data_IF_846407182840
#
_entry.id   IF_846407182840
#
_cell.length_a   1.000
_cell.length_b   1.000
_cell.length_c   1.000
_cell.angle_alpha   90.00
_cell.angle_beta   90.00
_cell.angle_gamma   90.00
#
_symmetry.space_group_name_H-M   'P 1'
#
loop_
_entity.id
_entity.type
_entity.pdbx_description
1 polymer ?
#
# COMPACT_ATOMS: atom_id res chain seq x y z
N UNK A 1 -7.64 -47.04 86.34
CA UNK A 1 -6.98 -46.43 87.22
C UNK A 1 -6.68 -44.84 87.00
N UNK A 2 -6.83 -43.60 87.64
CA UNK A 2 -6.86 -42.41 88.17
C UNK A 2 -5.62 -42.02 86.96
N UNK A 3 -5.62 -40.99 86.37
CA UNK A 3 -6.21 -39.65 86.65
C UNK A 3 -5.62 -38.53 85.13
N UNK A 4 -6.37 -37.24 85.46
CA UNK A 4 -6.47 -35.89 84.44
C UNK A 4 -4.95 -35.55 84.00
N UNK A 5 -4.43 -34.75 83.38
CA UNK A 5 -4.21 -33.34 83.51
C UNK A 5 -3.96 -32.68 81.70
N UNK A 6 -4.30 -31.60 81.46
CA UNK A 6 -3.86 -30.44 80.57
C UNK A 6 -2.42 -30.10 80.94
N UNK A 7 -2.04 -29.25 80.03
CA UNK A 7 -1.44 -29.42 78.67
C UNK A 7 -0.32 -29.15 78.43
N UNK A 8 0.30 -28.82 77.15
CA UNK A 8 0.22 -27.55 75.71
C UNK A 8 0.75 -28.00 75.09
N UNK A 9 0.66 -27.50 74.09
CA UNK A 9 0.83 -26.28 73.07
C UNK A 9 2.27 -25.55 72.85
N UNK A 10 1.78 -26.17 70.86
CA UNK A 10 2.77 -24.87 70.45
C UNK A 10 2.80 -25.17 68.82
N UNK A 11 2.52 -24.28 67.92
CA UNK A 11 3.06 -23.69 66.65
C UNK A 11 2.94 -25.19 65.71
N UNK A 12 1.81 -24.63 64.76
CA UNK A 12 1.57 -25.45 63.22
C UNK A 12 2.20 -24.21 62.44
N UNK A 13 2.95 -24.13 61.82
CA UNK A 13 3.26 -23.06 60.73
C UNK A 13 2.41 -23.52 59.48
N UNK A 14 1.62 -22.60 58.83
CA UNK A 14 0.72 -23.00 57.76
C UNK A 14 1.82 -22.48 56.51
N UNK A 15 2.42 -23.87 55.85
CA UNK A 15 2.39 -23.55 54.20
C UNK A 15 1.45 -22.71 53.58
N UNK A 16 2.12 -21.62 53.21
CA UNK A 16 1.55 -20.51 52.31
C UNK A 16 1.03 -21.40 50.85
N UNK A 17 -0.28 -21.12 50.50
CA UNK A 17 -0.72 -21.42 49.33
C UNK A 17 -0.03 -21.09 47.90
N UNK A 18 0.64 -21.38 46.91
CA UNK A 18 1.41 -20.97 46.00
C UNK A 18 0.62 -20.08 44.98
N UNK A 19 -0.54 -19.50 45.16
CA UNK A 19 -1.60 -18.74 44.00
C UNK A 19 -1.48 -17.49 44.24
N UNK A 20 -0.70 -17.26 45.32
CA UNK A 20 -0.65 -15.21 45.80
C UNK A 20 1.06 -14.88 44.75
N UNK A 21 0.52 -15.29 43.75
CA UNK A 21 1.44 -14.19 42.46
C UNK A 21 1.17 -13.26 41.86
N UNK A 22 1.80 -12.37 42.76
CA UNK A 22 1.36 -10.83 42.76
C UNK A 22 1.54 -9.94 41.21
N UNK A 23 0.10 -9.74 40.93
CA UNK A 23 -0.33 -8.75 39.96
C UNK A 23 0.70 -7.63 40.11
N UNK A 24 1.69 -7.77 39.47
CA UNK A 24 2.71 -6.60 39.35
C UNK A 24 1.95 -5.74 38.39
N UNK A 25 2.39 -4.50 38.75
CA UNK A 25 2.29 -3.18 37.30
C UNK A 25 2.14 -3.54 35.96
N UNK A 26 0.96 -3.93 35.17
CA UNK A 26 1.32 -3.70 34.05
C UNK A 26 1.24 -2.16 33.47
N UNK A 27 2.40 -1.83 33.22
CA UNK A 27 2.66 -0.59 32.69
C UNK A 27 1.95 -0.12 31.80
N UNK A 28 0.96 1.17 32.06
CA UNK A 28 -0.09 1.27 31.08
C UNK A 28 0.15 1.12 29.49
N UNK A 29 -0.74 1.07 28.68
CA UNK A 29 -0.34 0.74 27.08
C UNK A 29 -0.19 1.97 27.21
N UNK A 30 0.71 2.42 26.22
CA UNK A 30 1.31 4.48 25.66
C UNK A 30 0.16 5.06 25.11
N UNK A 31 -0.47 5.73 25.38
CA UNK A 31 -1.76 5.87 24.97
C UNK A 31 -1.62 6.56 23.44
N UNK A 32 -2.33 5.70 22.59
CA UNK A 32 -2.21 5.90 21.30
C UNK A 32 -2.63 7.63 21.13
N UNK A 33 -0.99 8.49 20.45
CA UNK A 33 -1.68 9.35 20.37
C UNK A 33 -2.72 9.89 18.95
N UNK A 34 -3.49 10.76 20.13
CA UNK A 34 -4.90 10.90 19.29
C UNK A 34 -4.65 12.05 18.59
N UNK A 35 -4.24 11.71 17.10
CA UNK A 35 -3.98 12.63 15.92
C UNK A 35 -5.42 13.19 15.73
N UNK A 36 -5.88 14.47 15.61
CA UNK A 36 -7.13 14.97 14.59
C UNK A 36 -6.64 15.01 13.28
N UNK A 37 -6.07 14.38 12.41
CA UNK A 37 -5.58 14.04 11.42
C UNK A 37 -7.15 13.80 10.00
N UNK A 38 -6.98 13.95 8.91
CA UNK A 38 -7.87 13.70 8.27
C UNK A 38 -7.94 12.54 7.67
N UNK A 39 -8.29 11.38 8.45
CA UNK A 39 -9.27 10.27 8.58
C UNK A 39 -7.92 9.36 7.83
N UNK A 40 -6.62 9.20 6.91
CA UNK A 40 -5.82 8.37 7.25
C UNK A 40 -5.04 8.63 8.52
N UNK A 41 -4.62 7.47 9.47
CA UNK A 41 -3.72 7.56 10.62
C UNK A 41 -3.60 6.16 11.12
N UNK A 42 -4.00 5.26 10.57
CA UNK A 42 -3.36 4.01 10.87
C UNK A 42 -1.98 3.44 9.67
N UNK A 43 -0.93 3.45 10.32
CA UNK A 43 0.20 2.76 9.36
C UNK A 43 -0.26 1.56 8.78
N UNK A 44 0.40 1.45 7.35
CA UNK A 44 -0.25 0.62 6.04
C UNK A 44 0.65 -0.89 6.79
N UNK A 45 -0.09 -1.81 7.57
CA UNK A 45 0.96 -3.03 8.11
C UNK A 45 1.02 -3.59 6.56
N UNK A 46 2.82 -4.64 6.75
CA UNK A 46 2.65 -4.98 5.70
C UNK A 46 2.07 -6.21 4.83
N UNK A 47 1.34 -6.86 5.72
CA UNK A 47 0.40 -7.77 5.01
C UNK A 47 -1.15 -7.28 4.12
N UNK A 48 -1.18 -5.43 4.64
CA UNK A 48 -1.88 -4.67 3.65
C UNK A 48 -1.41 -3.82 3.06
N UNK A 49 -0.05 -4.21 3.07
CA UNK A 49 0.49 -3.52 1.31
C UNK A 49 0.52 -4.58 0.48
N UNK A 50 0.57 -5.85 0.55
CA UNK A 50 0.39 -6.98 -0.36
C UNK A 50 -0.73 -6.97 -0.56
N UNK A 51 -2.01 -7.07 0.05
CA UNK A 51 -3.74 -7.31 -0.24
C UNK A 51 -3.82 -5.82 -1.09
N UNK A 52 -3.21 -4.59 -0.48
CA UNK A 52 -3.73 -3.62 -1.12
C UNK A 52 -2.86 -3.47 -3.05
N UNK A 53 -1.86 -3.84 -2.91
CA UNK A 53 -1.18 -4.30 -4.43
C UNK A 53 -1.58 -5.40 -4.95
N UNK A 54 -1.79 -6.08 -4.66
CA UNK A 54 -3.18 -7.46 -5.14
C UNK A 54 -4.16 -6.95 -5.91
N UNK A 55 -5.02 -6.30 -4.90
CA UNK A 55 -6.29 -5.29 -5.19
C UNK A 55 -6.26 -4.93 -6.91
N UNK A 56 -4.88 -4.58 -7.44
CA UNK A 56 -5.33 -3.81 -8.38
C UNK A 56 -4.33 -4.60 -9.56
N UNK A 57 -4.33 -5.91 -9.82
CA UNK A 57 -3.28 -6.79 -10.13
C UNK A 57 -4.43 -7.07 -11.64
N UNK A 58 -3.56 -6.83 -12.97
CA UNK A 58 -4.18 -7.34 -14.21
C UNK A 58 -4.58 -8.86 -14.04
N UNK A 59 -5.64 -9.25 -14.45
CA UNK A 59 -6.26 -10.71 -15.11
C UNK A 59 -5.58 -11.12 -16.09
N UNK A 60 -5.41 -10.11 -17.21
CA UNK A 60 -4.23 -10.35 -18.41
C UNK A 60 -3.48 -9.07 -18.40
N UNK A 61 -2.17 -9.53 -18.56
CA UNK A 61 -1.15 -8.53 -18.87
C UNK A 61 -0.94 -8.13 -20.22
N UNK A 62 -0.94 -7.25 -20.47
CA UNK A 62 -1.00 -6.62 -22.06
C UNK A 62 0.53 -7.43 -22.43
N UNK A 63 1.19 -7.32 -23.96
CA UNK A 63 1.80 -7.70 -24.89
C UNK A 63 3.02 -6.27 -24.50
N UNK A 64 4.27 -7.08 -24.27
CA UNK A 64 4.84 -5.48 -24.31
C UNK A 64 5.82 -4.99 -25.38
N UNK A 65 5.30 -5.35 -26.66
CA UNK A 65 5.13 -4.90 -27.88
C UNK A 65 6.89 -4.76 -28.74
N UNK A 66 7.79 -5.21 -27.43
CA UNK A 66 9.43 -5.11 -27.45
C UNK A 66 9.95 -4.00 -27.69
N UNK A 67 8.90 -2.67 -27.15
CA UNK A 67 9.20 -1.71 -26.73
C UNK A 67 8.18 -1.19 -24.87
N UNK A 68 7.92 -2.14 -24.45
CA UNK A 68 7.19 -1.35 -23.45
C UNK A 68 7.64 -2.13 -22.24
N UNK A 69 8.04 -1.52 -21.18
CA UNK A 69 7.64 -2.26 -19.47
C UNK A 69 6.21 -2.34 -19.56
N UNK A 70 6.04 -3.91 -19.06
CA UNK A 70 4.58 -4.10 -18.83
C UNK A 70 4.77 -4.50 -17.22
N UNK A 71 4.18 -3.79 -16.35
CA UNK A 71 3.82 -4.17 -14.96
C UNK A 71 2.74 -5.08 -14.45
N UNK A 72 2.71 -5.92 -13.27
CA UNK A 72 2.16 -6.58 -12.58
C UNK A 72 0.55 -6.27 -12.41
N UNK A 73 0.46 -4.77 -12.58
CA UNK A 73 -0.86 -3.63 -12.70
C UNK A 73 -1.66 -3.81 -14.09
N UNK A 74 -0.44 -4.46 -15.33
CA UNK A 74 -0.52 -4.43 -16.60
C UNK A 74 -0.90 -2.99 -17.13
N UNK A 75 -0.23 -2.26 -16.57
CA UNK A 75 0.84 -1.04 -17.33
C UNK A 75 1.39 -0.69 -18.19
N UNK A 76 1.53 -0.30 -19.91
CA UNK A 76 2.36 -0.14 -19.96
C UNK A 76 3.38 1.03 -20.40
N UNK A 77 4.65 0.83 -19.91
CA UNK A 77 5.61 1.82 -20.04
C UNK A 77 6.97 1.87 -21.13
N UNK A 78 6.91 2.83 -22.04
CA UNK A 78 7.50 2.96 -22.93
C UNK A 78 8.98 3.32 -22.64
N UNK A 79 10.03 2.77 -22.03
CA UNK A 79 11.15 2.60 -21.50
C UNK A 79 12.17 3.51 -22.02
N UNK A 80 12.19 3.88 -23.57
CA UNK A 80 12.77 4.96 -24.59
C UNK A 80 12.66 6.20 -24.44
N UNK A 81 11.50 6.77 -23.54
CA UNK A 81 11.15 7.69 -23.03
C UNK A 81 11.40 8.40 -21.81
N UNK A 82 12.30 7.69 -20.87
CA UNK A 82 13.21 7.75 -19.56
C UNK A 82 13.95 7.48 -19.86
N UNK A 83 15.22 8.63 -19.54
CA UNK A 83 15.95 8.79 -20.14
C UNK A 83 16.76 8.34 -18.23
N UNK A 84 16.32 8.12 -17.56
CA UNK A 84 17.19 7.54 -15.98
C UNK A 84 16.41 5.55 -15.94
N UNK A 85 15.77 5.31 -16.74
CA UNK A 85 15.20 4.12 -16.76
C UNK A 85 16.48 3.00 -17.62
N UNK A 86 16.69 1.64 -16.82
CA UNK A 86 17.44 1.35 -17.92
C UNK A 86 16.96 0.59 -18.78
N UNK A 87 17.92 0.58 -20.02
CA UNK A 87 16.97 0.51 -21.48
C UNK A 87 16.48 -1.24 -21.36
N UNK A 88 17.55 -1.60 -20.88
CA UNK A 88 17.11 -3.64 -20.97
C UNK A 88 15.53 -3.56 -20.72
N UNK A 89 14.78 -2.91 -19.63
CA UNK A 89 13.61 -2.91 -19.35
C UNK A 89 12.59 -2.93 -20.85
N UNK A 90 12.79 -2.62 -21.28
CA UNK A 90 12.25 -2.41 -23.02
C UNK A 90 11.95 -3.92 -23.05
N UNK A 91 10.77 -4.33 -23.97
CA UNK A 91 10.35 -5.35 -24.44
C UNK A 91 10.72 -6.59 -23.21
N UNK A 92 9.94 -6.03 -21.80
CA UNK A 92 9.94 -6.77 -21.07
C UNK A 92 8.90 -6.66 -20.05
N UNK A 93 8.27 -7.74 -19.15
CA UNK A 93 7.24 -7.66 -18.34
C UNK A 93 7.62 -7.90 -16.95
N UNK A 94 7.45 -7.19 -15.99
CA UNK A 94 6.93 -7.74 -14.17
C UNK A 94 6.06 -8.33 -14.05
N UNK A 95 5.81 -9.50 -13.40
CA UNK A 95 4.67 -9.96 -12.62
C UNK A 95 4.47 -9.76 -11.24
N UNK A 96 5.73 -9.78 -10.73
CA UNK A 96 5.97 -9.48 -9.11
C UNK A 96 5.59 -7.71 -8.84
N UNK A 97 4.90 -7.99 -7.77
CA UNK A 97 4.81 -6.69 -6.63
C UNK A 97 6.22 -6.06 -6.69
N UNK A 98 6.28 -4.79 -6.50
CA UNK A 98 6.78 -3.71 -6.17
C UNK A 98 7.49 -3.36 -5.44
N UNK A 99 7.93 -4.20 -4.86
CA UNK A 99 8.60 -4.33 -2.87
C UNK A 99 9.69 -5.26 -3.04
N UNK A 100 11.17 -3.81 -2.59
CA UNK A 100 10.23 -2.43 -2.11
C UNK A 100 10.35 -1.27 -3.14
N UNK A 101 10.74 -1.17 -4.67
CA UNK A 101 10.46 -0.65 -5.12
C UNK A 101 10.17 -1.38 -6.64
N UNK A 102 10.14 -0.96 -8.20
CA UNK A 102 10.30 -1.36 -9.70
C UNK A 102 11.63 -1.05 -10.05
N UNK A 103 12.33 -0.11 -9.29
CA UNK A 103 13.46 0.27 -9.87
C UNK A 103 13.94 1.36 -11.03
N UNK A 104 12.37 1.67 -11.31
CA UNK A 104 12.54 2.89 -12.66
C UNK A 104 11.72 4.05 -12.76
N UNK A 105 10.53 3.53 -11.64
CA UNK A 105 9.18 4.47 -11.43
C UNK A 105 9.37 4.87 -10.30
N UNK A 106 9.00 3.92 -9.34
CA UNK A 106 9.03 4.40 -8.00
C UNK A 106 8.72 3.24 -6.61
N UNK A 107 8.81 3.37 -5.52
CA UNK A 107 8.75 2.77 -4.24
C UNK A 107 7.00 2.16 -3.71
N UNK A 108 6.76 1.20 -3.18
CA UNK A 108 5.80 0.40 -2.98
C UNK A 108 4.57 1.21 -2.16
N UNK A 109 5.25 2.65 -1.50
CA UNK A 109 4.25 3.11 -0.58
C UNK A 109 3.33 3.78 -1.54
N UNK A 110 3.95 4.75 -2.83
CA UNK A 110 3.12 5.60 -3.68
C UNK A 110 2.08 4.23 -4.35
N UNK A 111 3.04 3.24 -4.98
CA UNK A 111 1.84 2.41 -5.26
C UNK A 111 0.60 1.67 -4.33
N UNK A 112 0.72 1.61 -3.20
CA UNK A 112 0.19 1.28 -1.95
C UNK A 112 -0.80 2.16 -1.95
N UNK A 113 -0.44 3.56 -1.69
CA UNK A 113 -1.24 4.65 -2.09
C UNK A 113 -2.29 4.80 -3.39
N UNK A 114 -1.90 4.84 -4.20
CA UNK A 114 -2.84 4.53 -5.34
C UNK A 114 -4.24 3.39 -5.06
N UNK A 115 -3.53 2.34 -5.01
CA UNK A 115 -4.54 1.45 -4.49
C UNK A 115 -5.38 1.35 -3.69
N UNK A 116 -5.03 2.30 -2.53
CA UNK A 116 -6.11 3.06 -1.42
C UNK A 116 -7.13 3.42 -1.60
N UNK A 117 -6.55 4.69 -3.13
CA UNK A 117 -7.57 5.39 -3.31
C UNK A 117 -8.55 5.09 -4.20
N UNK A 118 -8.55 3.50 -4.59
CA UNK A 118 -9.27 3.21 -5.50
C UNK A 118 -10.72 2.23 -4.64
N UNK A 119 -9.95 1.96 -3.29
CA UNK A 119 -11.14 0.84 -2.07
C UNK A 119 -11.72 1.74 -1.64
N UNK A 120 -12.82 2.24 -2.57
CA UNK A 120 -14.04 2.29 -2.12
C UNK A 120 -15.24 2.45 -2.92
N UNK A 121 -16.05 2.25 -2.54
CA UNK A 121 -18.03 1.92 -2.85
C UNK A 121 -18.27 3.34 -3.93
N UNK A 122 -17.76 4.20 -4.40
CA UNK A 122 -18.05 5.14 -5.23
C UNK A 122 -18.17 4.48 -6.93
N UNK A 123 -19.17 4.85 -7.43
CA UNK A 123 -18.88 4.24 -9.01
C UNK A 123 -17.70 5.13 -9.69
N UNK A 124 -17.31 6.30 -8.92
CA UNK A 124 -16.54 6.68 -10.05
C UNK A 124 -15.26 7.44 -9.63
N UNK A 125 -13.99 7.66 -9.79
CA UNK A 125 -12.82 7.77 -10.09
C UNK A 125 -12.37 9.12 -10.31
N UNK A 126 -11.54 9.64 -9.70
CA UNK A 126 -10.64 10.97 -10.01
C UNK A 126 -9.25 10.89 -9.30
N UNK A 127 -8.15 11.20 -9.85
CA UNK A 127 -6.93 11.49 -9.84
C UNK A 127 -6.20 12.59 -10.25
N UNK A 128 -5.87 13.39 -9.32
CA UNK A 128 -5.16 15.00 -9.70
C UNK A 128 -3.38 14.30 -9.49
N UNK A 129 -2.33 14.47 -10.18
CA UNK A 129 -0.89 14.30 -10.44
C UNK A 129 -0.70 15.77 -10.45
N UNK A 130 0.59 16.39 -10.01
CA UNK A 130 1.06 17.64 -9.78
C UNK A 130 2.47 17.48 -9.85
N UNK A 131 3.29 17.62 -10.93
CA UNK A 131 4.91 17.55 -11.15
C UNK A 131 4.42 15.95 -11.98
N UNK A 132 3.37 15.90 -12.93
CA UNK A 132 3.28 14.32 -13.60
C UNK A 132 4.44 14.00 -14.49
N UNK A 133 5.10 14.75 -14.56
CA UNK A 133 6.57 13.51 -15.37
C UNK A 133 5.51 13.25 -16.82
N UNK A 134 5.45 11.97 -16.69
CA UNK A 134 4.63 11.15 -17.73
C UNK A 134 3.67 10.44 -17.40
N UNK A 135 3.01 11.23 -16.42
CA UNK A 135 1.55 11.26 -15.70
C UNK A 135 1.40 9.03 -15.92
N UNK A 136 2.78 8.72 -14.49
CA UNK A 136 2.44 7.27 -14.23
C UNK A 136 1.24 7.09 -12.99
N UNK A 137 0.76 8.06 -12.43
CA UNK A 137 -0.09 8.16 -11.25
C UNK A 137 -1.55 8.28 -11.86
N UNK A 138 -1.75 9.09 -12.36
CA UNK A 138 -3.14 9.08 -13.34
C UNK A 138 -3.25 8.47 -14.46
N UNK A 139 -2.50 8.01 -15.29
CA UNK A 139 -2.70 6.82 -15.82
C UNK A 139 -2.93 5.43 -15.84
N UNK A 140 -2.32 5.24 -14.96
CA UNK A 140 -2.56 4.04 -13.78
C UNK A 140 -3.90 4.10 -12.76
N UNK A 141 -4.04 5.09 -12.18
CA UNK A 141 -5.09 5.35 -11.76
C UNK A 141 -6.66 5.37 -12.07
N UNK A 142 -6.65 5.95 -13.80
CA UNK A 142 -7.50 5.66 -14.61
C UNK A 142 -7.65 4.25 -15.09
N UNK A 143 -7.30 3.49 -15.97
CA UNK A 143 -6.68 2.45 -16.24
C UNK A 143 -7.45 1.07 -14.88
N UNK A 144 -6.67 1.15 -13.66
CA UNK A 144 -7.33 0.49 -12.69
C UNK A 144 -8.72 0.84 -12.73
N UNK A 145 -9.44 2.17 -12.06
CA UNK A 145 -10.71 2.19 -12.36
C UNK A 145 -11.60 1.57 -13.00
N UNK A 146 -11.22 2.09 -14.00
CA UNK A 146 -11.93 1.51 -15.49
C UNK A 146 -12.06 -0.10 -15.07
N UNK A 147 -11.31 -0.79 -15.05
CA UNK A 147 -10.94 -2.21 -15.13
C UNK A 147 -11.75 -2.55 -14.20
N UNK A 148 -12.10 -2.12 -12.29
CA UNK A 148 -12.98 -2.11 -11.73
C UNK A 148 -14.51 -1.26 -11.79
N UNK A 149 -14.53 -1.27 -12.85
CA UNK A 149 -15.86 -1.03 -13.74
C UNK A 149 -16.36 0.52 -13.11
N UNK A 150 -15.46 1.31 -12.63
CA UNK A 150 -15.60 2.92 -11.97
C UNK A 150 -15.74 4.10 -13.63
N UNK A 151 -16.39 5.00 -13.37
CA UNK A 151 -16.64 5.98 -14.09
C UNK A 151 -14.66 6.84 -13.73
N UNK A 152 -14.11 6.72 -14.94
CA UNK A 152 -12.30 7.66 -14.34
C UNK A 152 -12.43 8.63 -14.94
N UNK A 153 -11.89 9.65 -14.16
CA UNK A 153 -11.35 10.81 -14.75
C UNK A 153 -9.23 11.16 -14.26
N UNK A 154 -8.45 11.67 -15.06
CA UNK A 154 -7.46 11.86 -14.54
C UNK A 154 -6.94 13.36 -14.65
N UNK A 155 -6.56 14.44 -14.32
CA UNK A 155 -5.74 15.11 -14.34
C UNK A 155 -4.28 15.06 -14.19
N UNK A 156 -3.22 15.07 -15.71
CA UNK A 156 -1.56 15.15 -15.34
C UNK A 156 -1.70 16.77 -15.41
N UNK A 157 -0.94 17.26 -14.35
CA UNK A 157 -0.41 19.10 -14.33
C UNK A 157 1.27 18.83 -14.28
N UNK A 158 1.83 18.88 -15.36
CA UNK A 158 2.95 19.01 -15.77
C UNK A 158 3.63 20.20 -16.42
N UNK A 159 4.45 20.69 -15.80
CA UNK A 159 5.33 22.03 -16.62
C UNK A 159 5.94 21.90 -17.57
N UNK A 160 6.68 20.93 -17.91
CA UNK A 160 7.95 20.86 -18.70
C UNK A 160 7.10 20.15 -19.92
N UNK A 161 7.07 20.95 -21.08
CA UNK A 161 6.27 20.58 -22.53
C UNK A 161 6.71 19.38 -22.64
N UNK A 162 7.93 19.16 -22.62
CA UNK A 162 8.30 17.55 -23.22
C UNK A 162 7.83 16.23 -22.75
N UNK A 163 7.77 15.99 -21.05
CA UNK A 163 7.30 15.52 -20.17
C UNK A 163 5.45 15.75 -20.13
N UNK A 164 5.27 16.85 -20.67
CA UNK A 164 3.66 16.84 -21.32
C UNK A 164 3.10 16.27 -21.70
N UNK A 165 4.18 16.06 -23.06
CA UNK A 165 4.08 14.96 -24.27
C UNK A 165 3.88 13.89 -23.88
N UNK A 166 4.79 13.40 -22.78
CA UNK A 166 5.40 12.08 -22.41
C UNK A 166 3.86 11.82 -22.03
N UNK A 167 2.92 12.29 -20.93
CA UNK A 167 2.22 12.10 -20.19
C UNK A 167 1.32 11.67 -21.34
N UNK A 168 0.79 12.08 -22.23
CA UNK A 168 -0.04 12.47 -23.61
C UNK A 168 0.07 10.97 -24.11
N UNK A 169 1.88 10.64 -24.66
CA UNK A 169 2.19 9.26 -25.17
C UNK A 169 1.86 7.98 -23.91
N UNK A 170 2.56 8.16 -22.85
CA UNK A 170 1.92 7.27 -21.95
C UNK A 170 0.60 6.94 -21.67
N UNK A 171 -0.70 7.75 -21.24
CA UNK A 171 -2.16 8.11 -21.84
C UNK A 171 -2.51 6.83 -23.03
N UNK A 172 -2.10 7.33 -24.08
CA UNK A 172 -2.52 6.76 -25.53
C UNK A 172 -1.74 5.10 -25.07
N UNK A 173 -0.83 5.31 -24.83
CA UNK A 173 0.01 4.08 -24.96
C UNK A 173 -0.83 2.63 -24.05
N UNK A 174 -1.42 3.52 -22.56
CA UNK A 174 -2.45 2.67 -21.96
C UNK A 174 -3.91 2.68 -22.40
N UNK A 175 -4.53 3.17 -23.82
CA UNK A 175 -5.95 3.20 -24.28
C UNK A 175 -6.70 4.47 -23.77
N UNK A 176 -5.99 5.36 -22.95
CA UNK A 176 -6.94 6.63 -22.23
C UNK A 176 -6.79 7.86 -23.07
N UNK A 177 -7.38 8.70 -23.27
CA UNK A 177 -8.56 9.55 -24.32
C UNK A 177 -7.95 10.68 -23.61
N UNK A 178 -6.49 11.49 -23.97
CA UNK A 178 -6.13 12.74 -23.16
C UNK A 178 -6.54 13.94 -23.89
N UNK A 179 -6.68 15.08 -23.29
CA UNK A 179 -7.08 16.30 -23.81
C UNK A 179 -6.34 16.91 -23.42
N UNK A 180 -5.38 18.37 -23.81
CA UNK A 180 -5.14 19.47 -23.28
C UNK A 180 -6.10 20.95 -23.52
N UNK A 181 -6.07 21.50 -22.22
CA UNK A 181 -6.55 22.41 -21.57
C UNK A 181 -5.52 23.38 -21.50
#
# INVERSE_FOLDING_TARGET
MRRRFQAAGSSNAALKDPSEASSADAAPEPATPHMLGNGLHLPVREPEIVASLESVRADNIPHHESVYRVDWAGIRTRIGMLPWAPQELAGSTNTDLPIPTDGYRSEAEEYVALALSLTNDRDSYRVVEVGAGWAPWAVMGVVCAERAGKRAKGIAVEAEPQRASWARQHSADNGVDSLVT
#
